data_IF_778681957424
#
_entry.id   IF_778681957424
#
_cell.length_a   1.000
_cell.length_b   1.000
_cell.length_c   1.000
_cell.angle_alpha   90.00
_cell.angle_beta   90.00
_cell.angle_gamma   90.00
#
_symmetry.space_group_name_H-M   'P 1'
#
loop_
_entity.id
_entity.type
_entity.pdbx_description
1 polymer ?
#
# COMPACT_ATOMS: atom_id res chain seq x y z
N UNK A 1 50.63 10.80 -11.22
CA UNK A 1 50.18 10.83 -12.64
C UNK A 1 48.36 10.15 -12.58
N UNK A 2 47.59 11.27 -11.97
CA UNK A 2 46.02 10.16 -12.03
C UNK A 2 45.13 10.85 -12.00
N UNK A 3 45.68 12.62 -12.18
CA UNK A 3 45.16 13.92 -12.44
C UNK A 3 44.75 14.52 -13.62
N UNK A 4 45.21 13.77 -14.77
CA UNK A 4 45.57 14.49 -15.80
C UNK A 4 44.26 14.16 -16.92
N UNK A 5 43.60 13.02 -16.84
CA UNK A 5 43.19 12.00 -17.19
C UNK A 5 41.59 12.38 -17.07
N UNK A 6 41.24 13.69 -16.49
CA UNK A 6 39.46 14.17 -16.27
C UNK A 6 39.62 15.60 -17.38
N UNK A 7 40.57 15.79 -17.78
CA UNK A 7 40.77 17.47 -18.37
C UNK A 7 40.68 17.32 -19.80
N UNK A 8 40.19 15.98 -20.60
CA UNK A 8 40.45 16.26 -21.78
C UNK A 8 38.82 15.60 -22.56
N UNK A 9 37.76 15.38 -22.02
CA UNK A 9 36.27 14.65 -22.75
C UNK A 9 34.98 15.83 -22.14
N UNK A 10 35.42 17.44 -22.48
CA UNK A 10 34.80 18.81 -21.91
C UNK A 10 34.53 19.02 -23.59
N UNK A 11 35.35 18.93 -24.87
CA UNK A 11 35.11 20.02 -25.67
C UNK A 11 34.68 19.83 -27.07
N UNK A 12 33.49 18.13 -27.25
CA UNK A 12 32.87 18.13 -28.73
C UNK A 12 31.89 17.82 -28.81
N UNK A 13 30.71 18.61 -28.61
CA UNK A 13 29.69 17.82 -28.63
C UNK A 13 28.51 19.17 -28.53
N UNK A 14 28.97 20.01 -28.60
CA UNK A 14 28.63 21.52 -28.98
C UNK A 14 27.91 21.62 -30.62
N UNK A 15 27.37 21.09 -31.50
CA UNK A 15 26.56 21.22 -32.23
C UNK A 15 24.77 20.66 -32.77
N UNK A 16 24.30 21.98 -32.69
CA UNK A 16 22.87 21.53 -33.23
C UNK A 16 21.90 22.68 -32.29
N UNK A 17 21.85 23.85 -33.22
CA UNK A 17 21.02 25.10 -33.33
C UNK A 17 19.42 24.47 -34.02
N UNK A 18 18.93 24.86 -33.86
CA UNK A 18 17.40 25.71 -34.68
C UNK A 18 16.70 24.69 -35.55
N UNK A 19 15.87 24.18 -35.10
CA UNK A 19 14.62 24.29 -35.86
C UNK A 19 13.24 24.23 -35.13
N UNK A 20 12.64 25.27 -35.17
CA UNK A 20 11.28 25.99 -34.51
C UNK A 20 10.49 25.81 -36.09
N UNK A 21 9.51 24.92 -35.79
CA UNK A 21 8.29 24.87 -36.59
C UNK A 21 7.19 25.11 -35.90
N UNK A 22 6.83 26.14 -35.44
CA UNK A 22 5.41 26.59 -35.03
C UNK A 22 5.05 25.82 -35.85
N UNK A 23 4.09 24.92 -35.96
CA UNK A 23 3.10 24.40 -36.65
C UNK A 23 1.56 24.93 -35.80
N UNK A 24 1.38 25.87 -35.47
CA UNK A 24 -0.06 26.90 -35.48
C UNK A 24 -0.74 25.43 -36.30
N UNK A 25 -1.73 24.98 -35.33
CA UNK A 25 -3.32 24.33 -36.06
C UNK A 25 -4.23 24.26 -34.89
N UNK A 26 -5.42 24.49 -35.49
CA UNK A 26 -6.58 25.91 -35.10
C UNK A 26 -7.42 24.47 -33.68
N UNK A 27 -8.04 24.92 -32.65
CA UNK A 27 -9.20 23.86 -31.94
C UNK A 27 -10.49 25.19 -32.56
N UNK A 28 -11.23 24.43 -32.68
CA UNK A 28 -12.21 23.31 -32.58
C UNK A 28 -12.70 22.68 -33.30
N UNK A 29 -12.61 21.19 -32.62
CA UNK A 29 -13.90 20.85 -33.03
C UNK A 29 -14.76 19.80 -31.90
N UNK A 30 -15.35 20.43 -31.37
CA UNK A 30 -16.65 19.55 -30.30
C UNK A 30 -16.59 18.47 -30.43
N UNK A 31 -16.42 17.07 -29.98
CA UNK A 31 -17.14 15.83 -30.46
C UNK A 31 -18.42 16.02 -30.61
N UNK A 32 -19.00 15.24 -31.31
CA UNK A 32 -20.57 15.24 -31.29
C UNK A 32 -21.13 14.73 -29.83
N UNK A 33 -22.23 15.32 -29.07
CA UNK A 33 -22.79 15.05 -27.58
C UNK A 33 -23.22 13.58 -27.73
N UNK A 34 -22.04 13.05 -27.47
CA UNK A 34 -22.15 11.37 -27.31
C UNK A 34 -23.59 11.16 -26.46
N UNK A 35 -24.37 10.79 -27.52
CA UNK A 35 -26.15 10.73 -26.75
C UNK A 35 -25.27 9.46 -25.29
N UNK A 36 -26.24 10.39 -24.27
CA UNK A 36 -26.22 9.41 -22.74
C UNK A 36 -26.56 8.18 -22.81
N UNK A 37 -25.90 7.27 -22.85
CA UNK A 37 -26.49 5.59 -22.36
C UNK A 37 -27.87 6.60 -21.82
N UNK A 38 -29.02 5.93 -22.42
CA UNK A 38 -30.54 5.99 -21.68
C UNK A 38 -30.36 5.56 -20.20
N UNK A 39 -31.31 7.17 -19.44
CA UNK A 39 -30.98 5.87 -17.80
C UNK A 39 -31.41 4.56 -17.77
N UNK A 40 -30.16 3.90 -17.40
CA UNK A 40 -30.46 2.49 -17.33
C UNK A 40 -31.89 2.39 -16.02
N UNK A 41 -32.95 2.15 -16.66
CA UNK A 41 -34.04 2.09 -15.29
C UNK A 41 -33.49 0.84 -14.35
N UNK A 42 -33.06 1.50 -13.43
CA UNK A 42 -32.67 1.27 -12.20
C UNK A 42 -33.94 0.84 -11.22
N UNK A 43 -34.54 -0.80 -11.06
CA UNK A 43 -35.21 -1.20 -10.15
C UNK A 43 -35.33 -0.21 -9.27
N UNK A 44 -36.95 0.17 -8.83
CA UNK A 44 -36.91 1.06 -7.85
C UNK A 44 -36.57 0.46 -6.41
N UNK A 45 -35.11 0.72 -6.23
CA UNK A 45 -34.76 -0.02 -4.32
C UNK A 45 -35.58 0.98 -3.59
N UNK A 46 -36.39 0.24 -3.06
CA UNK A 46 -36.60 0.84 -1.51
C UNK A 46 -36.15 1.97 -1.03
N UNK A 47 -36.33 3.60 -1.43
CA UNK A 47 -35.57 4.88 -0.69
C UNK A 47 -36.01 4.46 0.61
N UNK A 48 -34.28 4.52 1.12
CA UNK A 48 -33.75 4.78 2.66
C UNK A 48 -34.18 6.10 2.76
N UNK A 49 -34.61 6.74 3.65
CA UNK A 49 -34.68 7.79 4.85
C UNK A 49 -33.59 8.50 4.64
N UNK A 50 -33.13 9.32 4.89
CA UNK A 50 -32.23 10.49 5.30
C UNK A 50 -31.87 10.37 6.72
N UNK A 51 -30.43 9.40 6.98
CA UNK A 51 -30.43 9.06 8.59
C UNK A 51 -29.37 10.87 8.64
N UNK A 52 -30.28 10.88 9.99
CA UNK A 52 -29.83 12.94 10.50
C UNK A 52 -28.15 11.89 11.17
N UNK A 53 -27.75 13.13 11.56
CA UNK A 53 -26.59 12.63 11.95
C UNK A 53 -27.11 12.18 13.14
N UNK A 54 -26.83 11.12 13.57
CA UNK A 54 -26.85 10.53 15.41
C UNK A 54 -25.70 11.16 16.32
N UNK A 55 -25.86 11.63 17.13
CA UNK A 55 -25.55 11.98 18.05
C UNK A 55 -24.94 10.48 18.78
N UNK A 56 -23.38 10.92 19.44
CA UNK A 56 -23.34 10.01 19.94
C UNK A 56 -23.74 8.86 21.38
N UNK A 57 -24.08 8.06 20.70
CA UNK A 57 -24.52 6.74 21.98
C UNK A 57 -23.72 6.21 23.09
N UNK A 58 -23.97 6.92 24.21
CA UNK A 58 -23.28 6.51 25.37
C UNK A 58 -23.23 4.96 25.54
N UNK A 59 -22.15 4.61 26.49
CA UNK A 59 -21.34 3.28 26.32
C UNK A 59 -23.16 2.39 26.83
N UNK A 60 -23.16 0.96 26.19
CA UNK A 60 -24.29 0.73 27.05
C UNK A 60 -24.21 -0.22 28.28
N UNK A 61 -24.43 -0.20 29.43
CA UNK A 61 -24.96 -0.84 30.55
C UNK A 61 -24.91 -2.41 30.20
N UNK A 62 -24.06 -2.98 31.57
CA UNK A 62 -23.92 -4.24 31.49
C UNK A 62 -24.56 -5.39 32.15
N UNK A 63 -24.70 -6.54 31.39
CA UNK A 63 -26.37 -7.39 31.25
C UNK A 63 -26.59 -7.73 32.70
N UNK A 64 -28.07 -8.04 32.83
CA UNK A 64 -28.38 -8.03 33.98
C UNK A 64 -27.78 -9.70 34.79
N UNK A 65 -27.34 -9.38 36.21
CA UNK A 65 -27.32 -10.58 36.98
C UNK A 65 -28.43 -11.86 36.90
N UNK A 66 -28.23 -12.31 37.09
CA UNK A 66 -29.54 -13.74 37.50
C UNK A 66 -29.12 -13.74 39.24
N UNK A 67 -30.61 -13.96 39.65
CA UNK A 67 -31.25 -14.11 41.10
C UNK A 67 -30.48 -15.59 41.52
N UNK A 68 -29.48 -15.56 42.42
CA UNK A 68 -29.31 -16.61 43.08
C UNK A 68 -30.13 -17.03 43.90
N UNK A 69 -30.79 -17.98 44.08
CA UNK A 69 -31.74 -19.08 44.75
C UNK A 69 -31.13 -18.93 46.11
N UNK A 70 -31.82 -18.73 47.45
CA UNK A 70 -31.27 -19.41 48.37
C UNK A 70 -31.86 -20.81 48.58
N UNK A 71 -30.72 -21.08 48.76
CA UNK A 71 -31.38 -22.88 49.17
C UNK A 71 -30.70 -23.30 50.44
N UNK A 72 -31.37 -23.20 51.79
CA UNK A 72 -30.69 -23.65 52.86
C UNK A 72 -30.18 -24.94 52.93
N UNK A 73 -29.52 -25.68 53.25
CA UNK A 73 -29.36 -26.78 53.51
C UNK A 73 -27.96 -26.96 54.46
N UNK A 74 -28.08 -27.42 55.95
CA UNK A 74 -27.26 -27.64 56.90
C UNK A 74 -26.45 -28.89 56.48
N UNK A 75 -24.78 -29.05 55.95
CA UNK A 75 -24.32 -30.50 55.62
C UNK A 75 -22.94 -30.10 56.29
N UNK A 76 -22.91 -30.33 57.34
CA UNK A 76 -21.15 -30.94 58.60
C UNK A 76 -20.06 -30.58 57.49
N UNK A 77 -19.19 -30.15 57.95
CA UNK A 77 -17.67 -29.43 58.25
C UNK A 77 -16.85 -30.59 57.76
N UNK A 78 -16.50 -31.15 56.19
CA UNK A 78 -15.52 -32.30 56.59
C UNK A 78 -14.25 -30.59 56.44
N UNK A 79 -13.06 -31.48 56.57
CA UNK A 79 -11.82 -30.49 56.84
C UNK A 79 -11.70 -29.65 55.08
N UNK A 80 -11.01 -28.66 54.89
CA UNK A 80 -11.03 -28.33 53.89
C UNK A 80 -9.73 -28.99 52.46
N UNK A 81 -9.84 -29.57 51.70
CA UNK A 81 -8.66 -29.74 50.66
C UNK A 81 -8.02 -28.76 50.60
N UNK A 82 -6.72 -29.49 50.60
CA UNK A 82 -5.38 -28.57 49.96
C UNK A 82 -5.87 -27.54 48.82
N UNK A 83 -5.81 -26.10 49.02
CA UNK A 83 -5.98 -25.23 47.89
C UNK A 83 -4.64 -25.47 46.45
N UNK A 84 -5.15 -25.70 45.08
CA UNK A 84 -4.60 -25.51 44.19
C UNK A 84 -3.74 -24.73 44.12
N UNK A 85 -2.70 -25.11 43.93
CA UNK A 85 -1.53 -23.85 43.65
C UNK A 85 -1.83 -22.99 42.48
N UNK A 86 -1.61 -21.59 42.33
CA UNK A 86 -1.69 -20.93 41.47
C UNK A 86 -0.59 -21.05 40.26
N UNK A 87 -1.33 -22.26 39.08
CA UNK A 87 -1.02 -21.73 37.66
C UNK A 87 0.07 -20.42 37.42
N UNK A 88 1.28 -20.90 36.87
CA UNK A 88 2.11 -19.73 36.31
C UNK A 88 1.37 -18.77 35.21
N UNK A 89 1.35 -17.77 35.25
CA UNK A 89 0.30 -16.74 33.94
C UNK A 89 1.50 -17.67 32.68
N UNK A 90 0.91 -18.13 31.51
CA UNK A 90 1.86 -18.17 30.27
C UNK A 90 2.49 -17.17 30.09
N UNK A 91 3.46 -17.67 29.27
CA UNK A 91 5.08 -16.34 29.22
C UNK A 91 3.64 -15.63 27.78
N UNK A 92 4.13 -14.47 27.76
CA UNK A 92 3.61 -14.21 26.76
C UNK A 92 4.68 -13.37 26.05
N UNK A 93 4.74 -13.77 24.93
CA UNK A 93 5.79 -13.33 24.04
C UNK A 93 5.80 -11.89 24.01
N UNK A 94 6.66 -11.29 24.20
CA UNK A 94 6.85 -10.08 24.18
C UNK A 94 7.32 -9.43 23.26
N UNK A 95 7.41 -8.28 22.44
CA UNK A 95 7.51 -7.25 21.74
C UNK A 95 9.01 -7.44 20.41
N UNK A 96 9.62 -8.04 20.93
CA UNK A 96 11.28 -8.40 20.54
C UNK A 96 10.84 -9.08 18.88
N UNK A 97 10.19 -10.13 18.65
CA UNK A 97 9.65 -10.47 18.06
C UNK A 97 9.15 -9.50 16.89
N UNK A 98 8.30 -9.18 16.99
CA UNK A 98 7.88 -7.54 16.32
C UNK A 98 8.89 -6.38 15.52
N UNK A 99 10.03 -6.37 16.63
CA UNK A 99 11.51 -5.45 15.87
C UNK A 99 12.07 -6.58 14.87
N UNK A 100 11.94 -7.78 15.32
CA UNK A 100 12.93 -8.61 13.79
C UNK A 100 11.94 -8.32 12.94
N UNK A 101 10.74 -9.27 12.64
CA UNK A 101 9.69 -9.07 11.83
C UNK A 101 9.80 -7.37 11.09
N UNK A 102 10.00 -6.52 11.68
CA UNK A 102 9.67 -5.08 11.26
C UNK A 102 11.21 -4.63 10.61
N UNK A 103 12.49 -5.40 10.84
CA UNK A 103 13.71 -4.94 10.34
C UNK A 103 13.77 -6.38 9.05
N UNK A 104 13.43 -7.28 9.14
CA UNK A 104 13.58 -8.59 8.11
C UNK A 104 11.94 -7.73 6.87
N UNK A 105 10.98 -7.06 7.50
CA UNK A 105 10.04 -6.37 6.30
C UNK A 105 10.40 -5.52 5.27
N UNK A 106 11.42 -4.66 6.08
CA UNK A 106 12.37 -3.00 5.38
C UNK A 106 13.38 -3.83 4.37
N UNK A 107 13.97 -4.53 5.19
CA UNK A 107 15.00 -5.73 3.99
C UNK A 107 14.66 -5.56 2.82
N UNK A 108 13.61 -6.84 2.87
CA UNK A 108 12.61 -6.88 1.75
C UNK A 108 12.14 -6.04 0.93
N UNK A 109 11.75 -4.96 1.84
CA UNK A 109 10.93 -3.74 0.76
C UNK A 109 11.98 -3.20 0.25
N UNK A 110 13.41 -2.83 0.37
CA UNK A 110 14.23 -2.16 0.00
C UNK A 110 15.07 -3.08 -0.97
N UNK A 111 15.22 -4.50 -0.88
CA UNK A 111 15.86 -5.45 -1.93
C UNK A 111 14.75 -5.27 -3.08
N UNK A 112 13.59 -5.19 -3.17
CA UNK A 112 12.60 -5.46 -4.22
C UNK A 112 12.65 -3.93 -4.60
N UNK A 113 12.58 -2.89 -3.98
CA UNK A 113 12.97 -1.32 -4.73
C UNK A 113 14.22 -1.46 -5.36
N UNK A 114 15.10 -1.88 -5.17
CA UNK A 114 16.78 -1.78 -5.68
C UNK A 114 16.60 -2.67 -6.80
N UNK A 115 16.19 -3.92 -6.62
CA UNK A 115 15.38 -5.21 -7.91
C UNK A 115 14.81 -4.41 -9.12
N UNK A 116 13.52 -3.73 -8.69
CA UNK A 116 12.71 -3.06 -9.43
C UNK A 116 13.35 -1.57 -10.30
N UNK A 117 14.41 -1.31 -9.74
CA UNK A 117 15.33 0.25 -10.21
C UNK A 117 16.55 -0.60 -10.87
N UNK A 118 16.67 -1.50 -10.98
CA UNK A 118 17.65 -2.55 -11.28
C UNK A 118 16.96 -2.77 -12.92
N UNK A 119 15.58 -3.11 -12.98
CA UNK A 119 15.24 -3.53 -14.20
C UNK A 119 15.21 -2.80 -15.29
N UNK A 120 13.89 -1.27 -14.17
CA UNK A 120 13.84 -0.18 -15.23
C UNK A 120 15.17 0.67 -15.92
N UNK A 121 16.38 0.52 -15.37
CA UNK A 121 17.43 0.76 -16.26
C UNK A 121 18.01 -0.07 -17.32
N UNK A 122 17.08 -0.90 -17.26
CA UNK A 122 17.54 -1.71 -19.02
C UNK A 122 16.73 -1.53 -19.52
N UNK A 123 14.94 -1.21 -19.44
CA UNK A 123 14.47 -0.62 -20.14
C UNK A 123 14.86 1.09 -20.66
N UNK A 124 14.69 1.32 -22.08
CA UNK A 124 14.47 2.39 -22.51
C UNK A 124 13.07 3.20 -22.69
N UNK A 125 12.95 4.23 -21.66
CA UNK A 125 12.15 4.31 -21.90
C UNK A 125 11.34 5.72 -22.82
N UNK A 126 12.33 5.98 -23.90
CA UNK A 126 12.19 6.58 -25.11
C UNK A 126 11.23 5.78 -26.30
N UNK A 127 11.44 4.35 -25.98
CA UNK A 127 10.77 3.15 -26.70
C UNK A 127 9.66 2.75 -26.60
N UNK A 128 9.23 3.01 -25.56
CA UNK A 128 8.02 2.70 -24.72
C UNK A 128 6.88 3.28 -25.20
N UNK A 129 5.77 2.72 -25.48
CA UNK A 129 4.78 3.07 -26.42
C UNK A 129 2.95 2.55 -26.00
N UNK A 130 1.95 3.16 -25.46
CA UNK A 130 0.97 2.56 -25.07
C UNK A 130 1.16 2.44 -23.99
N UNK A 131 0.56 1.05 -23.88
CA UNK A 131 0.87 0.51 -22.51
C UNK A 131 1.59 0.46 -21.82
N UNK A 132 2.62 -0.01 -22.38
CA UNK A 132 3.96 -0.09 -21.91
C UNK A 132 5.00 0.96 -21.49
N UNK A 133 4.40 2.75 -21.92
CA UNK A 133 4.86 3.29 -21.07
C UNK A 133 4.23 3.97 -20.05
N UNK A 134 2.64 3.39 -19.65
CA UNK A 134 1.91 3.78 -18.92
C UNK A 134 2.22 2.38 -17.48
N UNK A 135 2.71 1.97 -18.24
CA UNK A 135 3.04 0.72 -16.82
C UNK A 135 4.39 0.83 -16.33
N UNK A 136 5.27 1.07 -16.71
CA UNK A 136 6.52 1.92 -16.34
C UNK A 136 6.64 3.35 -15.21
N UNK A 137 5.33 4.03 -15.71
CA UNK A 137 5.05 5.19 -15.15
C UNK A 137 4.43 4.85 -13.46
N UNK A 138 3.58 3.80 -13.84
CA UNK A 138 2.77 3.08 -12.89
C UNK A 138 4.11 2.36 -11.64
N UNK A 139 4.65 1.57 -12.18
CA UNK A 139 6.24 1.49 -11.74
C UNK A 139 7.13 2.52 -10.76
N UNK A 140 7.20 3.75 -11.70
CA UNK A 140 7.67 4.72 -10.69
C UNK A 140 6.95 5.13 -9.83
N UNK A 141 5.55 5.39 -9.92
CA UNK A 141 4.98 5.93 -9.05
C UNK A 141 4.57 4.58 -7.43
N UNK A 142 4.39 3.23 -8.05
CA UNK A 142 4.80 2.13 -6.38
C UNK A 142 6.11 2.30 -6.29
N UNK A 143 7.29 2.50 -6.32
CA UNK A 143 8.58 2.82 -6.32
C UNK A 143 8.47 4.42 -5.07
N UNK A 144 7.69 5.29 -5.56
CA UNK A 144 7.64 6.56 -5.03
C UNK A 144 7.09 6.39 -3.41
N UNK A 145 5.96 5.62 -3.73
CA UNK A 145 4.79 4.70 -2.87
C UNK A 145 5.47 4.19 -1.45
N UNK A 146 6.30 3.05 -2.05
CA UNK A 146 7.35 2.31 -1.31
C UNK A 146 8.21 2.86 -0.32
N UNK A 147 8.69 4.07 -1.04
CA UNK A 147 9.59 5.05 -0.29
C UNK A 147 8.79 6.13 0.94
N UNK A 148 7.78 6.41 0.07
CA UNK A 148 7.34 6.95 1.07
C UNK A 148 6.68 6.61 2.51
N UNK A 149 5.94 5.12 2.12
CA UNK A 149 5.36 4.54 2.90
C UNK A 149 6.84 3.67 4.38
N UNK A 150 8.18 3.80 3.65
CA UNK A 150 9.17 3.69 4.81
C UNK A 150 9.43 4.86 5.53
N UNK A 151 9.69 5.89 4.92
CA UNK A 151 9.78 7.47 5.15
C UNK A 151 8.43 7.49 6.68
N UNK A 152 7.08 6.60 6.53
CA UNK A 152 6.39 7.00 7.72
C UNK A 152 6.09 5.72 8.73
N UNK A 153 7.65 4.86 8.65
CA UNK A 153 7.70 3.74 9.73
C UNK A 153 6.08 2.54 9.28
N UNK A 154 5.39 2.47 8.18
CA UNK A 154 4.95 1.60 7.51
C UNK A 154 5.51 0.43 6.56
N UNK A 155 6.55 -0.61 7.28
CA UNK A 155 7.32 -1.20 7.01
C UNK A 155 6.17 -2.62 6.12
N UNK A 156 5.60 -2.79 6.33
CA UNK A 156 4.27 -3.67 6.14
C UNK A 156 4.07 -3.02 4.41
N UNK A 157 3.15 -2.04 4.44
CA UNK A 157 2.91 -1.25 3.04
C UNK A 157 4.31 -1.16 2.37
N UNK A 158 4.79 -0.76 2.87
CA UNK A 158 6.38 -0.57 1.74
C UNK A 158 6.44 -1.72 0.89
N UNK A 159 7.02 -3.22 1.68
CA UNK A 159 6.77 -4.14 1.48
C UNK A 159 6.20 -4.60 0.10
N UNK A 160 4.61 -4.56 0.28
CA UNK A 160 3.47 -4.77 -0.67
C UNK A 160 3.87 -3.82 -1.82
N UNK A 161 3.79 -2.48 -1.47
CA UNK A 161 4.45 -1.59 -2.97
C UNK A 161 5.38 -1.87 -4.08
N UNK A 162 6.78 -2.36 -3.17
CA UNK A 162 7.83 -2.88 -4.04
C UNK A 162 7.72 -4.01 -4.22
N UNK A 163 6.98 -4.91 -3.52
CA UNK A 163 6.69 -6.28 -4.06
C UNK A 163 5.79 -5.93 -5.78
N UNK A 164 4.71 -5.62 -6.10
CA UNK A 164 4.09 -5.05 -6.59
C UNK A 164 4.69 -4.04 -8.02
N UNK A 165 6.01 -3.23 -7.51
CA UNK A 165 6.54 -2.73 -8.55
C UNK A 165 7.22 -3.50 -9.18
N UNK A 166 7.99 -4.78 -8.07
CA UNK A 166 9.02 -5.40 -9.07
C UNK A 166 8.50 -6.13 -10.11
N UNK A 167 7.38 -7.49 -9.64
CA UNK A 167 6.52 -8.01 -10.45
C UNK A 167 6.14 -7.09 -11.65
N UNK A 168 5.49 -6.01 -11.68
CA UNK A 168 4.96 -5.41 -12.75
C UNK A 168 6.27 -4.68 -13.42
N UNK A 169 7.28 -4.65 -13.20
CA UNK A 169 8.72 -4.34 -14.05
C UNK A 169 9.10 -5.77 -14.68
N UNK A 170 8.96 -7.10 -13.84
CA UNK A 170 9.35 -8.04 -14.65
C UNK A 170 8.70 -8.34 -15.69
N UNK A 171 7.49 -8.49 -15.76
CA UNK A 171 6.24 -7.91 -17.07
C UNK A 171 6.37 -7.41 -17.86
N UNK A 172 7.20 -6.12 -17.30
CA UNK A 172 6.93 -5.21 -18.50
C UNK A 172 8.53 -5.31 -19.55
N UNK A 173 9.63 -5.94 -18.62
CA UNK A 173 10.86 -6.14 -19.45
C UNK A 173 11.12 -7.40 -20.30
N UNK A 174 9.61 -8.58 -19.68
CA UNK A 174 9.45 -9.84 -20.49
C UNK A 174 8.77 -8.99 -21.91
N UNK A 175 7.52 -8.37 -21.52
CA UNK A 175 7.11 -7.83 -22.63
C UNK A 175 8.13 -7.11 -23.84
N UNK A 176 8.96 -6.51 -23.70
CA UNK A 176 10.06 -6.25 -24.12
C UNK A 176 11.10 -7.04 -24.92
N UNK A 177 11.21 -8.15 -24.43
CA UNK A 177 11.39 -9.80 -25.59
C UNK A 177 10.91 -10.29 -26.72
#
# INVERSE_FOLDING_TARGET
MRALVWALVICLGLSGCASLKEFFSPAPAAPPLRSAPAPVDLPAGPVLPPVAPAMVAPPAPPPPQRPVSPGDSPFRAAPPPPEPSPSPPPPVLSPQVSTEEDARLRGDAQNRMTGTETLLRQVNSKKLAGQQQENFRIIESLLASAKDALYARDTQRARTLAEKAFLLAEDLVRSLR
#
